data_IF_607020295441
#
_entry.id   IF_607020295441
#
_cell.length_a   1.000
_cell.length_b   1.000
_cell.length_c   1.000
_cell.angle_alpha   90.00
_cell.angle_beta   90.00
_cell.angle_gamma   90.00
#
_symmetry.space_group_name_H-M   'P 1'
#
loop_
_entity.id
_entity.type
_entity.pdbx_description
1 polymer ?
#
# COMPACT_ATOMS: atom_id res chain seq x y z
N UNK A 1 10.62 -7.50 9.84
CA UNK A 1 9.27 -7.83 8.75
C UNK A 1 9.15 -7.95 7.67
N UNK A 2 8.23 -8.87 6.79
CA UNK A 2 7.96 -9.16 5.51
C UNK A 2 7.56 -8.31 4.80
N UNK A 3 8.98 -7.28 4.17
CA UNK A 3 8.41 -6.06 3.50
C UNK A 3 7.02 -6.71 2.15
N UNK A 4 6.87 -7.26 1.85
CA UNK A 4 6.05 -7.84 0.91
C UNK A 4 4.80 -8.91 0.88
N UNK A 5 4.73 -8.69 2.31
CA UNK A 5 3.23 -9.47 3.31
C UNK A 5 1.80 -9.78 2.11
N UNK A 6 1.85 -8.07 1.34
CA UNK A 6 0.46 -8.75 0.56
C UNK A 6 0.48 -9.13 -0.79
N UNK A 7 2.21 -9.41 -1.08
CA UNK A 7 2.07 -10.20 -2.02
C UNK A 7 1.95 -11.63 -2.05
N UNK A 8 2.65 -12.10 -0.80
CA UNK A 8 2.20 -13.22 -0.08
C UNK A 8 1.52 -14.03 -0.26
N UNK A 9 0.29 -13.07 0.75
CA UNK A 9 -1.38 -13.16 0.63
C UNK A 9 -1.59 -13.08 -0.57
N UNK A 10 -1.49 -12.28 -1.35
CA UNK A 10 -2.16 -12.08 -2.75
C UNK A 10 -2.12 -13.96 -3.23
N UNK A 11 -0.90 -14.33 -3.50
CA UNK A 11 -0.05 -15.71 -4.29
C UNK A 11 -0.75 -16.82 -3.78
N UNK A 12 -1.01 -16.72 -1.73
CA UNK A 12 -1.52 -17.49 -1.38
C UNK A 12 -2.53 -17.93 -1.17
N UNK A 13 -3.79 -16.72 -1.53
CA UNK A 13 -5.16 -16.77 -1.88
C UNK A 13 -5.53 -17.14 -3.40
N UNK A 14 -4.47 -16.79 -4.22
CA UNK A 14 -4.33 -17.07 -5.81
C UNK A 14 -4.68 -18.75 -5.91
N UNK A 15 -3.38 -19.36 -5.26
CA UNK A 15 -3.06 -20.86 -5.36
C UNK A 15 -3.70 -21.49 -4.22
N UNK A 16 -4.62 -20.99 -3.28
CA UNK A 16 -5.70 -21.86 -2.53
C UNK A 16 -7.09 -22.09 -3.30
N UNK A 17 -7.13 -21.06 -4.61
CA UNK A 17 -8.16 -21.51 -5.75
C UNK A 17 -8.06 -22.77 -6.44
N UNK A 18 -7.25 -23.40 -6.19
CA UNK A 18 -6.67 -24.69 -7.20
C UNK A 18 -5.52 -24.01 -8.06
N UNK A 19 -5.34 -22.53 -8.22
CA UNK A 19 -4.21 -21.80 -9.14
C UNK A 19 -3.12 -22.28 -9.52
N UNK A 20 -2.38 -22.71 -10.45
CA UNK A 20 -0.67 -22.33 -10.58
C UNK A 20 -0.12 -21.49 -9.94
N UNK A 21 1.05 -21.29 -9.00
CA UNK A 21 1.33 -20.13 -8.71
C UNK A 21 2.02 -19.17 -9.56
N UNK A 22 1.96 -17.59 -9.68
CA UNK A 22 2.67 -17.05 -10.75
C UNK A 22 4.09 -17.47 -10.76
N UNK A 23 4.37 -17.33 -11.84
CA UNK A 23 5.89 -16.82 -12.09
C UNK A 23 6.06 -14.74 -12.11
N UNK A 24 7.08 -14.97 -10.82
CA UNK A 24 8.05 -13.93 -10.85
C UNK A 24 8.62 -13.80 -11.60
N UNK A 25 8.44 -12.52 -12.35
CA UNK A 25 9.75 -11.81 -13.60
C UNK A 25 9.82 -10.33 -13.24
N UNK A 26 11.08 -9.98 -12.42
CA UNK A 26 11.71 -8.81 -12.62
C UNK A 26 11.75 -7.50 -13.30
N UNK A 27 11.46 -7.97 -14.83
CA UNK A 27 11.06 -6.96 -16.06
C UNK A 27 10.67 -7.86 -17.21
N UNK A 28 9.21 -7.23 -18.02
CA UNK A 28 8.82 -7.30 -19.20
C UNK A 28 9.63 -7.39 -20.41
N UNK A 29 10.01 -8.72 -20.80
CA UNK A 29 10.51 -8.91 -22.10
C UNK A 29 9.63 -8.56 -23.08
N UNK A 30 9.89 -9.09 -24.81
CA UNK A 30 9.10 -8.86 -25.36
C UNK A 30 8.41 -10.55 -25.87
N UNK A 31 9.26 -11.60 -25.07
CA UNK A 31 8.98 -13.00 -24.81
C UNK A 31 7.52 -13.35 -24.20
N UNK A 32 7.74 -12.68 -23.22
CA UNK A 32 5.90 -12.53 -22.10
C UNK A 32 5.02 -12.28 -22.54
N UNK A 33 5.09 -11.32 -24.09
CA UNK A 33 3.79 -10.68 -25.23
C UNK A 33 3.65 -12.34 -25.85
N UNK A 34 4.15 -13.02 -26.09
CA UNK A 34 3.48 -14.08 -26.97
C UNK A 34 2.52 -15.21 -26.35
N UNK A 35 2.95 -15.21 -24.53
CA UNK A 35 2.53 -15.86 -23.40
C UNK A 35 0.68 -15.76 -23.84
N UNK A 36 0.10 -16.61 -24.55
CA UNK A 36 -1.18 -17.04 -24.43
C UNK A 36 -2.22 -16.51 -23.61
N UNK A 37 -1.74 -17.27 -22.25
CA UNK A 37 -2.39 -17.85 -21.06
C UNK A 37 -1.22 -16.95 -20.22
N UNK A 38 -1.23 -15.59 -19.69
CA UNK A 38 -0.07 -15.42 -18.54
C UNK A 38 -0.40 -15.28 -17.99
N UNK A 39 0.69 -16.21 -16.72
CA UNK A 39 0.54 -16.35 -15.38
C UNK A 39 1.70 -15.81 -14.74
N UNK A 40 1.73 -14.41 -14.68
CA UNK A 40 3.18 -14.06 -14.22
C UNK A 40 2.94 -12.80 -13.16
N UNK A 41 3.82 -12.55 -12.23
CA UNK A 41 3.57 -11.00 -11.45
C UNK A 41 4.97 -10.21 -11.53
N UNK A 42 4.86 -9.38 -12.05
CA UNK A 42 6.29 -8.77 -12.15
C UNK A 42 5.78 -7.25 -11.08
N UNK A 43 7.31 -6.24 -10.63
CA UNK A 43 7.18 -5.19 -10.34
C UNK A 43 7.12 -4.03 -11.23
N UNK A 44 6.19 -2.56 -10.63
CA UNK A 44 5.89 -1.42 -11.67
C UNK A 44 6.59 -0.59 -10.70
N UNK A 45 6.64 -0.53 -9.57
CA UNK A 45 7.50 0.50 -8.55
C UNK A 45 7.54 -0.38 -6.92
N UNK A 46 8.16 0.42 -6.08
CA UNK A 46 8.96 -0.27 -4.66
C UNK A 46 8.83 -1.57 -4.17
N UNK A 47 6.22 -0.64 -3.99
CA UNK A 47 5.92 -1.54 -3.54
C UNK A 47 4.38 -2.04 -3.98
N UNK A 48 4.91 -2.35 -5.46
CA UNK A 48 3.65 -2.16 -6.74
C UNK A 48 3.92 -2.94 -7.48
N UNK A 49 2.87 -4.16 -7.15
CA UNK A 49 3.05 -5.45 -8.63
C UNK A 49 1.99 -5.40 -9.36
N UNK A 50 2.04 -6.22 -10.14
CA UNK A 50 0.66 -6.46 -11.27
C UNK A 50 1.15 -8.33 -11.32
N UNK A 51 0.02 -8.73 -11.24
CA UNK A 51 -0.29 -10.17 -11.56
C UNK A 51 -1.52 -9.69 -13.08
N UNK A 52 -0.41 -10.51 -13.98
CA UNK A 52 -1.32 -10.93 -15.50
C UNK A 52 -1.61 -11.90 -15.33
N UNK A 53 -3.19 -12.13 -14.96
CA UNK A 53 -3.61 -13.31 -14.90
C UNK A 53 -4.61 -14.02 -16.24
N UNK A 54 -4.45 -14.60 -17.12
CA UNK A 54 -4.51 -15.14 -18.02
C UNK A 54 -5.88 -16.31 -18.40
N UNK A 55 -6.00 -16.62 -16.39
CA UNK A 55 -7.17 -17.86 -16.60
C UNK A 55 -8.54 -17.47 -15.58
N UNK A 56 -8.48 -15.86 -15.33
CA UNK A 56 -9.22 -14.86 -14.91
C UNK A 56 -9.63 -14.30 -16.06
N UNK A 57 -10.62 -14.65 -17.39
CA UNK A 57 -10.72 -14.23 -18.20
C UNK A 57 -12.35 -13.59 -18.31
N UNK A 58 -12.20 -12.16 -18.24
CA UNK A 58 -13.70 -11.49 -18.37
C UNK A 58 -14.12 -11.97 -19.85
N UNK A 59 -15.32 -11.92 -19.52
CA UNK A 59 -16.12 -12.38 -21.16
C UNK A 59 -15.41 -11.94 -22.68
N UNK A 60 -14.49 -10.82 -22.54
CA UNK A 60 -14.19 -10.33 -23.67
C UNK A 60 -12.95 -10.75 -23.81
N UNK A 61 -12.30 -11.96 -23.34
CA UNK A 61 -10.77 -12.98 -23.89
C UNK A 61 -9.81 -12.09 -23.69
N UNK A 62 -9.69 -10.58 -22.67
CA UNK A 62 -8.60 -9.75 -22.23
C UNK A 62 -8.12 -10.67 -20.75
N UNK A 63 -6.52 -10.42 -20.46
CA UNK A 63 -6.39 -11.44 -19.03
C UNK A 63 -6.36 -9.81 -18.35
N UNK A 64 -6.69 -10.58 -16.98
CA UNK A 64 -6.66 -10.00 -16.19
C UNK A 64 -5.86 -9.58 -15.63
N UNK A 65 -5.12 -7.91 -15.30
CA UNK A 65 -4.60 -7.80 -14.52
C UNK A 65 -4.92 -7.23 -12.91
N UNK A 66 -4.26 -8.15 -12.22
CA UNK A 66 -4.65 -7.46 -10.52
C UNK A 66 -3.63 -6.32 -9.97
N UNK A 67 -3.85 -5.25 -9.97
CA UNK A 67 -2.89 -4.90 -8.96
C UNK A 67 -2.88 -4.98 -7.33
N UNK A 68 -1.64 -5.41 -7.09
CA UNK A 68 -1.08 -5.90 -5.51
C UNK A 68 -0.15 -4.80 -5.24
N UNK A 69 -0.99 -4.18 -3.79
CA UNK A 69 -0.38 -3.54 -3.53
C UNK A 69 -0.40 -3.80 -1.79
N UNK A 70 -0.14 -2.78 -0.92
CA UNK A 70 -0.41 -2.84 0.37
C UNK A 70 -1.83 -2.72 0.54
N UNK A 71 -2.43 -3.22 1.68
CA UNK A 71 -4.04 -2.60 1.86
C UNK A 71 -3.81 -1.11 2.41
N UNK A 72 -4.93 -0.46 2.21
CA UNK A 72 -5.20 1.20 2.29
C UNK A 72 -5.11 0.60 4.29
N UNK A 73 -4.54 1.89 5.13
CA UNK A 73 -4.68 1.76 6.41
C UNK A 73 -6.31 2.12 6.74
N UNK A 74 -6.64 1.52 7.82
CA UNK A 74 -7.75 1.92 8.88
C UNK A 74 -8.25 3.73 8.54
N UNK A 75 -9.54 3.76 7.95
CA UNK A 75 -10.31 4.85 7.61
C UNK A 75 -10.07 5.96 8.99
N UNK A 76 -10.19 5.23 10.11
CA UNK A 76 -10.33 6.25 10.61
C UNK A 76 -9.06 6.86 11.71
N UNK A 77 -7.61 5.96 11.21
CA UNK A 77 -6.75 5.99 11.63
C UNK A 77 -5.88 7.41 10.26
N UNK A 78 -6.42 7.09 8.95
CA UNK A 78 -6.12 8.00 7.91
C UNK A 78 -6.87 9.79 8.52
N UNK A 79 -8.28 9.35 9.03
CA UNK A 79 -8.84 10.70 9.54
C UNK A 79 -8.11 11.30 10.19
N UNK A 80 -7.77 10.41 11.36
CA UNK A 80 -6.70 11.28 12.30
C UNK A 80 -5.88 11.61 12.17
N UNK A 81 -4.98 10.97 11.42
CA UNK A 81 -3.08 11.69 10.77
C UNK A 81 -3.59 12.72 10.04
N UNK A 82 -4.74 12.58 8.97
CA UNK A 82 -4.99 13.88 8.07
C UNK A 82 -5.25 14.85 8.88
N UNK A 83 -6.67 15.10 9.82
CA UNK A 83 -6.52 16.31 10.67
C UNK A 83 -5.22 16.75 11.24
N UNK A 84 -4.57 16.42 11.58
CA UNK A 84 -3.15 16.58 12.66
C UNK A 84 -1.88 17.32 11.60
N UNK A 85 -1.88 16.29 10.43
CA UNK A 85 -1.43 17.29 9.32
C UNK A 85 -2.05 18.43 9.38
N UNK A 86 -3.40 18.91 8.70
CA UNK A 86 -3.96 19.94 8.46
C UNK A 86 -3.72 21.03 9.85
N UNK A 87 -3.77 20.38 10.94
CA UNK A 87 -3.13 21.24 11.87
C UNK A 87 -2.48 22.21 11.90
N UNK A 88 -0.85 21.06 11.64
CA UNK A 88 0.59 21.64 11.04
C UNK A 88 0.61 22.38 10.28
N UNK A 89 -0.22 21.81 8.65
CA UNK A 89 0.05 22.96 7.93
C UNK A 89 -0.94 24.28 7.97
N UNK A 90 -1.41 24.03 8.73
CA UNK A 90 -2.50 25.73 9.15
C UNK A 90 -0.64 26.51 9.50
N UNK A 91 -0.54 26.35 9.94
CA UNK A 91 0.83 27.55 10.17
C UNK A 91 2.57 27.54 9.59
N UNK A 92 1.87 26.86 8.17
CA UNK A 92 3.29 27.18 7.28
C UNK A 92 2.89 27.43 5.49
N UNK A 93 3.41 28.41 5.10
CA UNK A 93 3.27 28.13 3.65
C UNK A 93 3.52 27.13 3.12
N UNK A 94 3.28 26.49 2.15
CA UNK A 94 4.07 25.35 1.42
C UNK A 94 5.16 26.01 0.51
N UNK A 95 6.02 24.51 0.77
CA UNK A 95 6.77 25.24 -0.83
C UNK A 95 6.58 25.84 -1.67
N UNK A 96 7.22 26.23 -2.82
CA UNK A 96 6.99 26.33 -4.45
C UNK A 96 7.59 24.98 -5.16
N UNK A 97 8.91 24.67 -4.30
CA UNK A 97 9.61 23.14 -5.64
C UNK A 97 8.64 21.97 -4.74
N UNK A 98 8.72 21.03 -5.76
CA UNK A 98 8.27 20.02 -5.58
C UNK A 98 8.73 18.81 -4.60
N UNK A 99 10.34 19.14 -4.73
CA UNK A 99 11.12 17.80 -3.79
C UNK A 99 10.89 18.58 -2.43
N UNK A 100 10.85 19.71 -2.04
CA UNK A 100 10.52 20.77 -0.84
C UNK A 100 9.38 20.32 -0.03
N UNK A 101 8.13 20.42 -0.84
CA UNK A 101 6.80 19.70 -0.59
C UNK A 101 7.04 18.10 0.04
N UNK A 102 7.12 17.28 -1.00
CA UNK A 102 7.35 16.22 -0.33
C UNK A 102 8.41 15.74 0.85
N UNK A 103 9.64 16.76 1.05
CA UNK A 103 10.28 16.60 2.38
C UNK A 103 9.34 16.98 3.53
N UNK A 104 8.71 17.86 2.88
CA UNK A 104 7.97 18.49 4.51
C UNK A 104 6.69 17.28 4.79
N UNK A 105 6.44 16.70 3.96
CA UNK A 105 4.92 16.44 4.16
C UNK A 105 5.81 14.83 4.85
N UNK A 106 6.81 14.32 4.56
CA UNK A 106 7.38 13.51 4.97
C UNK A 106 7.57 13.56 6.50
N UNK A 107 8.05 14.85 6.50
CA UNK A 107 9.01 15.18 8.36
C UNK A 107 8.02 15.74 8.66
N UNK A 108 6.33 16.32 8.75
CA UNK A 108 5.32 15.91 9.46
C UNK A 108 4.42 14.37 9.34
N UNK A 109 5.20 13.90 9.02
CA UNK A 109 3.99 11.85 9.24
C UNK A 109 5.28 11.53 9.79
N UNK A 110 6.43 11.52 9.89
CA UNK A 110 7.43 11.01 10.67
C UNK A 110 7.36 11.84 12.20
N UNK A 111 6.88 12.80 12.30
CA UNK A 111 6.58 13.93 13.46
C UNK A 111 5.42 13.62 14.41
N UNK A 112 4.31 13.10 13.65
CA UNK A 112 3.10 12.56 14.18
C UNK A 112 3.07 11.37 14.60
N UNK A 113 3.20 10.16 13.67
CA UNK A 113 3.67 8.92 13.50
C UNK A 113 4.11 7.99 14.56
N UNK A 114 4.19 7.53 15.22
CA UNK A 114 5.04 6.44 15.97
C UNK A 114 4.75 5.07 16.02
N UNK A 115 5.64 4.32 15.04
CA UNK A 115 5.68 3.26 14.77
C UNK A 115 6.13 2.36 15.83
N UNK A 116 4.79 1.26 16.14
CA UNK A 116 4.84 0.06 17.27
C UNK A 116 4.77 -0.94 16.73
N UNK A 117 5.43 -2.35 17.39
CA UNK A 117 4.70 -3.47 16.87
C UNK A 117 4.30 -4.14 17.79
N UNK A 118 3.61 -3.22 19.16
CA UNK A 118 2.21 -3.87 19.26
C UNK A 118 0.85 -3.57 18.61
N UNK A 119 -0.09 -4.27 18.83
CA UNK A 119 -1.41 -4.09 18.67
C UNK A 119 -1.88 -2.39 19.18
N UNK A 120 -2.71 -1.83 17.98
CA UNK A 120 -3.07 -0.95 18.52
C UNK A 120 -4.44 -0.80 18.11
N UNK A 121 -5.55 -0.52 19.06
CA UNK A 121 -6.60 0.06 18.54
C UNK A 121 -6.77 1.06 18.31
N UNK A 122 -7.66 1.35 16.67
CA UNK A 122 -8.13 2.40 16.67
C UNK A 122 -9.65 3.10 16.34
N UNK A 123 -10.45 2.75 17.55
CA UNK A 123 -11.21 3.09 18.05
C UNK A 123 -11.12 4.17 17.70
N UNK A 124 -12.87 5.46 17.47
CA UNK A 124 -12.63 6.47 17.55
C UNK A 124 -12.07 7.17 19.25
N UNK A 125 -12.46 6.45 20.35
CA UNK A 125 -12.25 7.36 21.50
C UNK A 125 -11.13 7.23 21.80
N UNK A 126 -10.09 6.14 21.28
CA UNK A 126 -8.75 6.41 21.66
C UNK A 126 -8.02 7.24 20.66
N UNK A 127 -8.32 7.21 19.42
CA UNK A 127 -7.72 8.61 18.45
C UNK A 127 -8.07 9.62 18.76
N UNK A 128 -9.36 9.91 19.52
CA UNK A 128 -9.41 11.19 20.10
C UNK A 128 -8.81 11.62 21.01
N UNK A 129 -7.98 10.98 22.16
CA UNK A 129 -7.23 10.82 23.00
C UNK A 129 -5.67 11.22 22.34
N UNK A 130 -5.26 10.22 21.15
CA UNK A 130 -3.93 10.64 20.79
C UNK A 130 -3.82 11.99 20.16
N UNK A 131 -5.01 12.39 19.33
CA UNK A 131 -5.03 13.93 18.96
C UNK A 131 -5.22 14.82 19.97
N UNK A 132 -4.87 14.60 21.08
CA UNK A 132 -4.77 15.78 22.34
C UNK A 132 -2.99 15.60 22.58
N UNK A 133 -2.40 14.44 22.32
CA UNK A 133 -1.61 13.87 22.70
C UNK A 133 -0.53 14.49 21.93
N UNK A 134 -1.27 15.14 20.25
CA UNK A 134 0.06 15.30 19.01
C UNK A 134 1.00 14.27 18.54
N UNK A 135 0.66 12.97 18.82
CA UNK A 135 0.97 11.58 18.46
C UNK A 135 0.07 10.21 18.05
N UNK A 136 -0.10 9.66 17.02
CA UNK A 136 -0.67 8.16 16.90
C UNK A 136 0.15 7.49 16.40
N UNK A 137 0.13 6.26 17.60
CA UNK A 137 0.75 5.12 17.13
C UNK A 137 0.24 4.76 16.05
N UNK A 138 0.95 3.95 15.62
CA UNK A 138 0.85 3.20 13.83
C UNK A 138 1.13 1.98 13.88
N UNK A 139 0.64 1.04 14.24
CA UNK A 139 1.28 -0.74 13.83
C UNK A 139 2.01 -1.02 12.97
N UNK A 140 3.14 -1.31 13.05
CA UNK A 140 4.14 -2.28 11.67
C UNK A 140 3.12 -2.84 10.51
N UNK A 141 1.95 -3.50 11.27
CA UNK A 141 1.14 -4.64 10.07
C UNK A 141 -0.18 -3.53 9.66
N UNK A 142 -0.51 -2.40 10.04
CA UNK A 142 -1.26 -1.69 8.84
C UNK A 142 -0.58 -0.43 8.16
#
# INVERSE_FOLDING_TARGET
MDRFYYLKRHVSQFTAKGSQPPQFVEELTDEHKKIKIPNLIYPIEQNVFIHADGLDVSGDSYPKYHVITPDPPKEVLFDTVERMFAKKANEQKPPEDKNDRIKIIQDYLDSICERTDMPVSYDKEDMDKLLRKNKVQVNNND
#
